data_IF_407595170974
#
_entry.id   IF_407595170974
#
_cell.length_a   1.000
_cell.length_b   1.000
_cell.length_c   1.000
_cell.angle_alpha   90.00
_cell.angle_beta   90.00
_cell.angle_gamma   90.00
#
_symmetry.space_group_name_H-M   'P 1'
#
loop_
_entity.id
_entity.type
_entity.pdbx_description
1 polymer ?
#
# COMPACT_ATOMS: atom_id res chain seq x y z
N UNK A 1 1.10 11.97 9.94
CA UNK A 1 1.97 12.63 8.57
C UNK A 1 1.69 12.47 7.58
N UNK A 2 1.57 13.01 5.89
CA UNK A 2 1.50 12.45 4.70
C UNK A 2 2.98 12.26 4.73
N UNK A 3 3.10 11.36 4.12
CA UNK A 3 4.49 11.21 2.89
C UNK A 3 5.03 12.84 2.21
N UNK A 4 5.75 12.58 2.51
CA UNK A 4 6.62 14.34 2.01
C UNK A 4 7.14 14.01 0.80
N UNK A 5 8.03 12.69 0.39
CA UNK A 5 8.30 12.62 -0.77
C UNK A 5 8.54 11.53 -1.31
N UNK A 6 8.27 11.00 -2.74
CA UNK A 6 7.98 9.52 -3.15
C UNK A 6 8.71 8.47 -2.63
N UNK A 7 8.08 7.59 -2.03
CA UNK A 7 8.96 6.21 -1.62
C UNK A 7 9.68 5.71 -2.75
N UNK A 8 10.36 4.37 -2.55
CA UNK A 8 10.94 3.27 -3.48
C UNK A 8 9.65 2.67 -4.40
N UNK A 9 9.27 1.89 -5.28
CA UNK A 9 8.39 1.18 -5.94
C UNK A 9 8.48 -0.08 -4.98
N UNK A 10 7.38 -0.71 -4.74
CA UNK A 10 7.29 -1.48 -3.73
C UNK A 10 7.24 -1.68 -2.41
N UNK A 11 7.30 -0.18 -1.92
CA UNK A 11 6.59 0.46 -0.25
C UNK A 11 5.39 -0.17 -0.01
N UNK A 12 4.83 -0.32 1.45
CA UNK A 12 3.83 -0.84 1.40
C UNK A 12 3.36 0.56 2.94
N UNK A 13 2.50 1.12 1.99
CA UNK A 13 1.74 2.38 2.85
C UNK A 13 0.68 2.27 2.79
N UNK A 14 0.17 3.23 4.37
CA UNK A 14 -1.45 3.57 4.02
C UNK A 14 -2.31 4.48 3.63
N UNK A 15 -2.81 4.34 2.76
CA UNK A 15 -3.63 5.27 1.88
C UNK A 15 -5.08 5.19 2.45
N UNK A 16 -5.56 7.01 2.63
CA UNK A 16 -6.57 7.36 3.33
C UNK A 16 -8.11 7.40 1.86
N UNK A 17 -8.69 6.44 1.15
CA UNK A 17 -9.52 6.49 0.19
C UNK A 17 -10.86 7.24 0.54
N UNK A 18 -10.91 7.93 1.55
CA UNK A 18 -11.80 8.94 2.07
C UNK A 18 -12.16 9.78 0.91
N UNK A 19 -13.75 10.03 0.16
CA UNK A 19 -14.05 10.53 -0.56
C UNK A 19 -14.59 9.62 -2.43
N UNK A 20 -13.59 8.41 -2.25
CA UNK A 20 -14.10 7.78 -3.21
C UNK A 20 -15.15 7.10 -3.12
N UNK A 21 -16.20 6.83 -4.24
CA UNK A 21 -17.18 6.24 -4.35
C UNK A 21 -17.19 4.54 -4.49
N UNK A 22 -18.03 3.85 -3.86
CA UNK A 22 -18.12 2.46 -3.67
C UNK A 22 -18.38 2.01 -5.18
N UNK A 23 -17.87 1.22 -6.14
CA UNK A 23 -17.65 -0.05 -5.62
C UNK A 23 -15.85 0.12 -5.55
N UNK A 24 -15.47 1.18 -5.65
CA UNK A 24 -14.05 1.94 -5.47
C UNK A 24 -13.71 1.71 -4.04
N UNK A 25 -12.26 1.90 -3.57
CA UNK A 25 -12.24 1.60 -2.11
C UNK A 25 -12.69 2.82 -1.89
N UNK A 26 -13.00 2.56 -0.02
CA UNK A 26 -13.93 3.64 0.31
C UNK A 26 -12.95 3.59 1.90
N UNK A 27 -12.54 2.62 2.28
CA UNK A 27 -11.84 3.02 3.40
C UNK A 27 -10.21 3.40 3.58
N UNK A 28 -9.90 3.40 4.65
CA UNK A 28 -8.32 3.37 5.40
C UNK A 28 -7.65 2.48 5.18
N UNK A 29 -6.70 1.68 4.42
CA UNK A 29 -5.86 0.48 4.32
C UNK A 29 -4.86 0.47 3.56
N UNK A 30 -3.62 -0.53 3.86
CA UNK A 30 -2.68 -0.96 3.41
C UNK A 30 -3.02 -0.85 1.84
N UNK A 31 -1.72 -0.13 1.09
CA UNK A 31 -1.41 0.10 -0.67
C UNK A 31 -0.11 -0.02 -0.64
N UNK A 32 0.27 -0.06 -1.90
CA UNK A 32 1.56 -0.83 -2.43
C UNK A 32 1.66 -0.34 -3.75
N UNK A 33 2.98 0.95 -3.34
CA UNK A 33 3.47 1.96 -3.98
C UNK A 33 3.66 1.17 -5.34
N UNK A 34 3.03 1.13 -6.51
CA UNK A 34 4.09 0.67 -8.19
C UNK A 34 4.57 2.20 -8.79
N UNK A 35 3.66 3.34 -8.69
CA UNK A 35 4.87 3.92 -9.29
C UNK A 35 6.52 4.01 -9.04
N UNK A 36 7.36 4.05 -10.39
CA UNK A 36 8.58 4.44 -9.77
C UNK A 36 8.87 6.15 -9.44
N UNK A 37 9.93 6.63 -8.65
CA UNK A 37 10.39 7.94 -8.68
C UNK A 37 10.29 8.80 -9.94
N UNK A 38 9.15 9.75 -10.46
CA UNK A 38 9.81 10.54 -11.47
C UNK A 38 9.79 11.60 -11.26
N UNK A 39 11.21 12.53 -11.93
CA UNK A 39 11.40 13.79 -12.11
C UNK A 39 10.74 14.23 -11.89
N UNK A 40 9.36 15.01 -12.65
CA UNK A 40 8.52 15.17 -12.81
C UNK A 40 7.22 15.71 -12.38
N UNK A 41 6.92 14.20 -11.78
CA UNK A 41 5.65 14.66 -11.17
C UNK A 41 5.50 14.46 -9.72
N UNK A 42 4.81 15.28 -9.68
CA UNK A 42 4.94 15.90 -7.89
C UNK A 42 3.72 15.45 -7.20
N UNK A 43 4.37 15.31 -5.79
CA UNK A 43 3.29 14.54 -4.78
C UNK A 43 2.16 13.82 -5.46
N UNK A 44 2.67 12.88 -6.53
CA UNK A 44 1.77 11.75 -6.74
C UNK A 44 1.95 10.37 -6.81
N UNK A 45 1.74 9.55 -5.98
CA UNK A 45 1.60 7.87 -6.41
C UNK A 45 1.02 7.01 -6.88
N UNK A 46 1.11 6.37 -7.82
CA UNK A 46 0.06 5.13 -8.10
C UNK A 46 0.02 4.36 -7.30
N UNK A 47 -0.85 3.65 -6.64
CA UNK A 47 -0.67 2.53 -5.02
C UNK A 47 -1.81 1.66 -5.86
N UNK A 48 -1.55 0.48 -5.48
CA UNK A 48 -2.81 -0.53 -5.86
C UNK A 48 -3.24 -1.09 -4.09
N UNK A 49 -4.46 -0.93 -3.74
CA UNK A 49 -4.69 -1.53 -2.06
C UNK A 49 -4.90 -2.96 -1.92
N UNK A 50 -4.50 -2.93 -0.84
CA UNK A 50 -4.18 -4.49 -0.36
C UNK A 50 -5.83 -4.99 0.72
N UNK A 51 -5.49 -5.80 0.47
CA UNK A 51 -7.47 -6.87 1.01
C UNK A 51 -7.25 -7.63 1.82
N UNK A 52 -7.49 -7.40 3.27
CA UNK A 52 -7.49 -9.40 4.01
C UNK A 52 -8.55 -10.14 3.26
N UNK A 53 -9.66 -9.37 2.62
CA UNK A 53 -10.54 -10.42 2.15
C UNK A 53 -10.45 -10.80 1.20
N UNK A 54 -10.49 -11.96 0.89
CA UNK A 54 -9.99 -13.22 -0.12
C UNK A 54 -11.14 -12.93 -1.39
N UNK A 55 -10.78 -12.49 -2.22
CA UNK A 55 -11.74 -12.56 -3.41
C UNK A 55 -12.53 -13.91 -4.00
N UNK A 56 -13.80 -13.29 -4.23
CA UNK A 56 -14.91 -14.90 -4.72
C UNK A 56 -15.44 -14.44 -6.00
N UNK A 57 -14.92 -14.74 -7.43
CA UNK A 57 -13.20 -15.97 -7.11
C UNK A 57 -12.08 -15.18 -7.17
N UNK A 58 -10.87 -16.22 -7.04
CA UNK A 58 -9.49 -15.22 -7.16
C UNK A 58 -9.66 -15.39 -8.91
N UNK A 59 -9.07 -14.21 -9.35
CA UNK A 59 -8.59 -13.82 -10.86
C UNK A 59 -7.37 -14.15 -11.00
N UNK A 60 -6.71 -13.80 -12.50
CA UNK A 60 -5.67 -13.39 -12.65
C UNK A 60 -4.56 -12.13 -12.48
N UNK A 61 -5.66 -11.56 -12.05
CA UNK A 61 -5.18 -9.58 -11.61
C UNK A 61 -5.57 -9.75 -10.08
N UNK A 62 -5.53 -10.93 -9.69
CA UNK A 62 -5.33 -10.79 -7.93
C UNK A 62 -4.29 -11.83 -7.67
N UNK A 63 -3.40 -11.23 -6.54
CA UNK A 63 -2.19 -12.00 -5.81
C UNK A 63 -2.28 -11.80 -4.57
N UNK A 64 -1.60 -12.96 -3.97
CA UNK A 64 -1.44 -13.64 -2.38
C UNK A 64 -0.42 -12.97 -1.95
N UNK A 65 -0.32 -11.74 -1.51
CA UNK A 65 0.96 -11.17 -0.41
C UNK A 65 1.23 -11.87 0.69
N UNK A 66 1.96 -12.17 1.49
CA UNK A 66 2.51 -12.68 2.46
C UNK A 66 3.63 -11.33 2.70
N UNK A 67 2.93 -11.31 4.13
CA UNK A 67 3.87 -9.99 4.84
C UNK A 67 4.09 -10.43 6.09
N UNK A 68 5.53 -10.35 6.18
CA UNK A 68 5.84 -11.34 7.45
C UNK A 68 7.56 -10.35 7.36
N UNK A 69 7.75 -9.92 9.11
CA UNK A 69 6.81 -9.69 10.14
C UNK A 69 5.16 -9.41 9.24
N UNK A 70 4.73 -9.33 10.38
CA UNK A 70 3.12 -8.47 10.27
C UNK A 70 3.26 -7.10 10.39
N UNK A 71 2.29 -6.31 9.59
CA UNK A 71 2.29 -5.12 9.27
C UNK A 71 1.82 -4.25 11.60
N UNK A 72 1.84 -2.93 11.64
CA UNK A 72 1.46 -2.57 12.84
C UNK A 72 -0.27 -2.59 12.82
N UNK A 73 -0.84 -3.19 14.23
CA UNK A 73 -2.09 -2.85 14.00
C UNK A 73 -2.59 -1.63 13.46
N UNK A 74 -3.95 -1.72 13.12
CA UNK A 74 -4.96 -2.75 12.83
C UNK A 74 -4.80 -3.58 11.07
N UNK A 75 -3.56 -3.41 11.18
CA UNK A 75 -3.40 -4.06 9.34
C UNK A 75 -1.89 -5.04 10.12
N UNK A 76 -2.52 -6.00 10.61
CA UNK A 76 -1.47 -6.90 11.01
C UNK A 76 -1.59 -8.96 10.97
N UNK A 77 -2.61 -8.60 9.68
CA UNK A 77 -2.88 -9.87 8.69
C UNK A 77 -1.98 -10.27 8.24
N UNK A 78 -1.03 -12.06 8.49
CA UNK A 78 0.20 -12.36 7.48
C UNK A 78 -0.41 -12.07 6.04
N UNK A 79 -1.43 -12.64 5.75
CA UNK A 79 -1.86 -12.33 4.18
C UNK A 79 -2.94 -11.31 3.96
N UNK A 80 -2.21 -10.38 2.60
CA UNK A 80 -3.03 -9.75 1.87
C UNK A 80 -3.09 -10.00 0.64
N UNK A 81 -4.56 -9.47 -0.28
CA UNK A 81 -4.64 -9.68 -1.31
C UNK A 81 -4.30 -8.61 -2.42
N UNK A 82 -4.01 -8.45 -3.04
CA UNK A 82 -3.36 -7.64 -4.24
C UNK A 82 -4.34 -7.28 -4.96
N UNK A 83 -4.74 -6.44 -5.07
CA UNK A 83 -6.03 -6.32 -6.01
C UNK A 83 -5.22 -5.49 -7.20
N UNK A 84 -4.79 -6.02 -7.88
CA UNK A 84 -4.17 -5.43 -9.15
C UNK A 84 -4.99 -4.93 -10.53
N UNK A 85 -5.80 -5.02 -10.39
CA UNK A 85 -7.16 -4.03 -11.37
C UNK A 85 -7.78 -2.96 -10.55
N UNK A 86 -7.23 -2.51 -9.52
CA UNK A 86 -8.03 -1.33 -8.63
C UNK A 86 -6.75 -0.23 -8.73
N UNK A 87 -6.17 0.15 -9.33
CA UNK A 87 -5.06 0.92 -9.72
C UNK A 87 -5.72 2.39 -9.35
N UNK A 88 -5.15 3.07 -8.30
CA UNK A 88 -5.19 4.24 -8.54
C UNK A 88 -3.58 5.44 -8.25
N UNK A 89 -3.85 6.36 -9.25
CA UNK A 89 -3.42 7.30 -8.76
C UNK A 89 -3.90 8.76 -7.84
N UNK A 90 -2.80 8.91 -6.74
CA UNK A 90 -3.28 9.80 -5.22
C UNK A 90 -2.18 10.58 -5.06
N UNK A 91 -3.10 11.47 -4.24
CA UNK A 91 -2.07 13.07 -3.80
C UNK A 91 -0.93 11.84 -2.91
N UNK A 92 -0.02 12.86 -2.06
CA UNK A 92 1.08 12.52 -1.13
C UNK A 92 -0.06 12.45 0.40
N UNK A 93 -0.70 13.02 0.11
CA UNK A 93 -1.64 13.60 1.16
C UNK A 93 -3.01 12.66 1.76
N UNK A 94 -3.32 11.78 0.95
CA UNK A 94 -3.45 10.48 0.96
C UNK A 94 -2.76 9.18 1.73
N UNK A 95 -1.58 9.47 1.70
CA UNK A 95 -0.45 8.68 2.22
C UNK A 95 0.27 8.38 3.52
N UNK A 96 0.29 7.39 3.83
CA UNK A 96 1.03 7.53 5.55
C UNK A 96 1.91 6.73 6.01
N UNK A 97 2.34 6.29 6.04
CA UNK A 97 3.72 5.17 6.85
C UNK A 97 3.12 4.53 7.65
N UNK A 98 3.28 2.74 7.48
CA UNK A 98 2.37 2.14 9.05
C UNK A 98 3.43 2.72 10.37
N UNK A 99 2.71 3.23 10.83
CA UNK A 99 2.16 3.71 12.40
C UNK A 99 2.91 2.38 13.72
N UNK A 100 4.07 2.74 13.87
CA UNK A 100 4.18 1.70 14.84
C UNK A 100 4.41 1.86 16.19
N UNK A 101 4.88 2.27 16.92
CA UNK A 101 5.09 2.97 18.31
C UNK A 101 5.83 4.58 18.24
N UNK A 102 6.03 5.05 19.57
CA UNK A 102 6.83 5.94 19.67
C UNK A 102 7.86 5.49 20.40
N UNK A 103 8.91 6.07 20.12
CA UNK A 103 9.94 5.76 21.23
C UNK A 103 10.58 6.14 23.00
N UNK A 104 11.13 5.91 23.26
CA UNK A 104 11.62 6.48 24.51
C UNK A 104 11.45 8.12 24.79
N UNK A 105 11.57 8.82 23.63
CA UNK A 105 11.45 10.25 23.60
C UNK A 105 10.07 10.86 22.57
N UNK A 106 9.15 9.98 22.86
CA UNK A 106 8.03 10.24 22.72
C UNK A 106 7.86 10.66 20.89
N UNK A 107 9.11 9.82 20.23
CA UNK A 107 8.77 10.15 18.58
C UNK A 107 8.52 9.16 17.95
N UNK A 108 7.64 9.18 17.08
CA UNK A 108 7.22 8.57 16.19
C UNK A 108 7.73 7.23 15.55
N UNK A 109 7.80 6.10 15.48
CA UNK A 109 8.54 4.71 14.60
C UNK A 109 7.35 4.45 13.76
N UNK A 110 7.78 4.78 12.55
CA UNK A 110 7.58 4.03 11.20
C UNK A 110 7.64 2.63 10.69
N UNK A 111 7.01 1.72 10.24
CA UNK A 111 7.51 0.43 9.45
C UNK A 111 7.36 0.78 8.03
N UNK A 112 8.87 0.83 7.65
CA UNK A 112 9.12 1.04 6.30
C UNK A 112 9.32 -0.61 5.74
N UNK A 113 8.85 -0.64 5.14
CA UNK A 113 8.37 -2.08 4.39
C UNK A 113 8.47 -1.73 2.85
N UNK A 114 9.51 -2.61 2.10
CA UNK A 114 9.58 -2.75 0.63
C UNK A 114 9.13 -4.33 0.47
N UNK A 115 8.23 -4.79 -0.44
CA UNK A 115 8.35 -6.21 -0.77
C UNK A 115 9.12 -6.54 -1.93
N UNK A 116 9.59 -7.95 -1.67
CA UNK A 116 10.54 -8.25 -2.14
C UNK A 116 10.90 -8.05 -3.95
N UNK A 117 11.71 -8.24 -4.75
CA UNK A 117 11.19 -8.17 -6.26
C UNK A 117 10.86 -9.47 -7.00
N UNK A 118 10.80 -10.45 -6.61
CA UNK A 118 9.69 -11.76 -6.78
C UNK A 118 7.95 -11.37 -6.90
N UNK A 119 7.79 -10.52 -5.79
CA UNK A 119 6.30 -9.94 -5.71
C UNK A 119 5.67 -9.12 -6.77
N UNK A 120 6.65 -8.20 -6.48
CA UNK A 120 6.51 -6.65 -7.29
C UNK A 120 6.53 -7.35 -8.79
N UNK A 121 7.44 -8.30 -9.25
CA UNK A 121 7.31 -8.42 -10.76
C UNK A 121 5.74 -9.54 -11.20
N UNK A 122 5.63 -10.22 -10.29
CA UNK A 122 4.36 -11.49 -10.13
C UNK A 122 3.09 -10.00 -10.09
N UNK A 123 3.60 -9.11 -9.72
CA UNK A 123 2.31 -7.76 -9.39
C UNK A 123 1.97 -7.51 -11.07
N UNK A 124 3.41 -6.92 -10.68
CA UNK A 124 3.39 -6.30 -12.33
C UNK A 124 2.47 -7.31 -13.84
N UNK A 125 2.66 -8.40 -13.23
CA UNK A 125 2.16 -9.65 -14.21
C UNK A 125 0.50 -8.95 -14.01
N UNK A 126 0.41 -9.21 -13.12
CA UNK A 126 -1.31 -8.86 -12.47
C UNK A 126 -1.98 -8.04 -13.95
N UNK A 127 -0.88 -7.45 -13.73
CA UNK A 127 -1.83 -5.75 -13.97
C UNK A 127 -2.20 -5.97 -15.59
#
# INVERSE_FOLDING_TARGET
MPLQMHPEQGTIVICDFKGFVAPEMVKRRPALIISPRLRRRQRLCTVIPLSTTAPNPVEAYHHKLHVDPVLPRPYNAPFHWVKADMVYTVSFERLFLPFEKKDGNGKRIYDIRIIDKADLLKIQQCM
#
